data_IF_926930628402
#
_entry.id   IF_926930628402
#
_cell.length_a   1.000
_cell.length_b   1.000
_cell.length_c   1.000
_cell.angle_alpha   90.00
_cell.angle_beta   90.00
_cell.angle_gamma   90.00
#
_symmetry.space_group_name_H-M   'P 1'
#
loop_
_entity.id
_entity.type
_entity.pdbx_description
1 polymer ?
#
# COMPACT_ATOMS: atom_id res chain seq x y z
N UNK A 1 15.72 -16.14 3.83
CA UNK A 1 14.77 -16.17 3.31
C UNK A 1 14.84 -15.25 2.31
N UNK A 2 14.41 -15.49 1.05
CA UNK A 2 14.10 -14.59 0.02
C UNK A 2 13.55 -13.74 0.38
N UNK A 3 13.27 -12.01 0.19
CA UNK A 3 12.26 -11.10 0.43
C UNK A 3 11.61 -11.56 -0.66
N UNK A 4 10.16 -12.61 -0.93
CA UNK A 4 9.37 -12.12 -2.09
C UNK A 4 8.75 -10.81 -1.62
N UNK A 5 9.18 -9.74 -3.55
CA UNK A 5 8.89 -8.93 -3.59
C UNK A 5 7.41 -9.13 -3.61
N UNK A 6 6.44 -8.22 -2.74
CA UNK A 6 5.03 -8.16 -2.91
C UNK A 6 4.15 -7.51 -4.20
N UNK A 7 3.48 -7.78 -4.80
CA UNK A 7 2.72 -6.75 -5.86
C UNK A 7 1.55 -6.39 -5.01
N UNK A 8 1.23 -5.26 -5.63
CA UNK A 8 0.57 -4.15 -5.08
C UNK A 8 -0.43 -3.79 -6.25
N UNK A 9 -1.74 -3.15 -6.27
CA UNK A 9 -2.76 -2.65 -7.09
C UNK A 9 -3.04 -1.53 -6.51
N UNK A 10 -2.98 -0.34 -7.37
CA UNK A 10 -3.45 0.71 -7.16
C UNK A 10 -4.88 0.69 -8.17
N UNK A 11 -5.61 1.11 -7.32
CA UNK A 11 -6.79 1.51 -7.90
C UNK A 11 -7.71 2.31 -7.14
N UNK A 12 -9.15 3.43 -8.59
CA UNK A 12 -9.64 4.08 -8.05
C UNK A 12 -10.60 4.11 -6.37
N UNK A 13 -10.55 4.65 -5.48
CA UNK A 13 -11.98 4.12 -4.49
C UNK A 13 -13.07 4.07 -4.81
N UNK A 14 -13.78 4.73 -5.96
CA UNK A 14 -14.90 4.14 -6.50
C UNK A 14 -15.18 2.89 -7.32
N UNK A 15 -14.17 2.02 -7.29
CA UNK A 15 -14.01 0.88 -7.68
C UNK A 15 -14.92 -0.45 -6.47
N UNK A 16 -15.49 -1.42 -7.28
CA UNK A 16 -15.39 -2.09 -5.49
C UNK A 16 -14.43 -3.01 -5.30
N UNK A 17 -14.57 -3.08 -3.87
CA UNK A 17 -12.99 -3.37 -3.34
C UNK A 17 -12.97 -5.22 -3.74
N UNK A 18 -14.00 -5.75 -3.52
CA UNK A 18 -14.27 -7.68 -3.74
C UNK A 18 -13.94 -7.92 -5.05
N UNK A 19 -14.04 -7.33 -6.44
CA UNK A 19 -13.76 -7.13 -7.90
C UNK A 19 -12.36 -6.69 -7.99
N UNK A 20 -11.63 -5.68 -7.17
CA UNK A 20 -10.25 -5.80 -7.00
C UNK A 20 -9.65 -6.94 -6.34
N UNK A 21 -9.61 -6.87 -5.24
CA UNK A 21 -9.42 -8.12 -4.72
C UNK A 21 -9.24 -9.76 -5.44
N UNK A 22 -11.14 -9.69 -6.00
CA UNK A 22 -10.67 -11.22 -7.33
C UNK A 22 -9.73 -10.64 -8.24
N UNK A 23 -9.40 -9.46 -9.22
CA UNK A 23 -8.48 -9.25 -9.68
C UNK A 23 -6.96 -9.52 -10.17
N UNK A 24 -6.89 -9.20 -8.04
CA UNK A 24 -5.62 -9.54 -8.15
C UNK A 24 -5.22 -10.89 -7.35
N UNK A 25 -6.33 -11.53 -6.83
CA UNK A 25 -6.12 -13.13 -6.66
C UNK A 25 -5.84 -13.95 -7.84
N UNK A 26 -6.75 -13.64 -8.94
CA UNK A 26 -6.61 -14.57 -9.90
C UNK A 26 -5.87 -13.93 -10.87
N UNK A 27 -4.91 -12.79 -10.97
CA UNK A 27 -4.33 -12.08 -11.38
C UNK A 27 -4.81 -11.66 -13.16
N UNK A 28 -5.55 -11.20 -12.85
CA UNK A 28 -6.52 -10.30 -14.55
C UNK A 28 -6.15 -9.26 -15.03
N UNK A 29 -5.21 -8.57 -14.19
CA UNK A 29 -4.49 -7.35 -14.20
C UNK A 29 -2.89 -7.51 -13.79
N UNK A 30 -1.96 -7.23 -14.77
CA UNK A 30 -0.69 -7.25 -14.11
C UNK A 30 -0.63 -5.89 -12.55
N UNK A 31 0.02 -6.46 -11.77
CA UNK A 31 0.19 -5.11 -10.65
C UNK A 31 0.53 -3.73 -10.85
N UNK A 32 0.00 -2.61 -9.97
CA UNK A 32 0.30 -1.60 -10.55
C UNK A 32 1.97 -0.96 -10.30
N UNK A 33 2.37 -1.75 -8.89
CA UNK A 33 3.99 -2.18 -8.53
C UNK A 33 4.23 -3.29 -7.93
N UNK A 34 5.62 -3.46 -8.11
CA UNK A 34 6.11 -4.70 -6.95
C UNK A 34 6.90 -3.72 -5.70
N UNK A 35 7.20 -4.50 -4.63
CA UNK A 35 7.89 -3.49 -3.45
C UNK A 35 8.50 -4.75 -2.74
N UNK A 36 9.00 -4.06 -1.43
CA UNK A 36 9.41 -4.86 -0.05
C UNK A 36 8.95 -3.96 0.91
N UNK A 37 8.48 -5.25 1.81
CA UNK A 37 7.46 -4.62 2.94
C UNK A 37 8.86 -4.40 4.20
N UNK A 38 9.41 -3.49 4.17
CA UNK A 38 10.32 -2.60 5.12
C UNK A 38 9.80 -2.57 6.71
N UNK A 39 8.15 -2.51 7.03
CA UNK A 39 7.96 -2.40 8.19
C UNK A 39 6.36 -2.40 8.42
N UNK A 40 5.38 -3.50 9.33
CA UNK A 40 4.14 -3.49 9.34
C UNK A 40 3.82 -3.02 11.17
N UNK A 41 3.39 -2.15 11.44
CA UNK A 41 2.75 -1.48 12.49
C UNK A 41 1.82 -0.83 12.90
N UNK A 42 0.92 -1.76 13.75
CA UNK A 42 -0.27 -1.38 13.93
C UNK A 42 -1.17 -1.63 12.49
N UNK A 43 -1.89 0.14 12.21
CA UNK A 43 -2.58 -0.16 11.27
C UNK A 43 -1.55 0.50 9.75
N UNK A 44 -0.30 0.26 9.84
CA UNK A 44 0.19 1.25 8.70
C UNK A 44 1.36 -0.18 8.42
N UNK A 45 1.72 0.44 7.19
CA UNK A 45 2.41 -0.52 5.86
C UNK A 45 3.82 -0.35 5.34
N UNK A 46 4.52 -0.17 5.69
CA UNK A 46 5.51 0.29 4.97
C UNK A 46 6.50 -0.23 3.74
N UNK A 47 6.66 0.19 2.13
CA UNK A 47 6.71 -0.09 1.47
C UNK A 47 8.35 0.69 1.13
N UNK A 48 9.27 -0.27 0.42
CA UNK A 48 10.20 0.24 -0.60
C UNK A 48 9.48 -0.58 -2.10
N UNK A 49 9.42 0.75 -3.13
CA UNK A 49 9.05 0.43 -4.27
C UNK A 49 10.52 -0.35 -5.09
N UNK A 50 10.16 -1.71 -5.80
CA UNK A 50 11.26 -2.24 -6.59
C UNK A 50 11.09 -2.02 -8.43
N UNK A 51 10.15 -2.35 -8.37
CA UNK A 51 9.70 -2.18 -10.23
C UNK A 51 8.24 -1.53 -9.77
N UNK A 52 7.57 -0.76 -11.50
CA UNK A 52 6.44 0.63 -10.99
C UNK A 52 6.98 1.29 -10.58
N UNK A 53 6.10 2.12 -11.02
CA UNK A 53 5.96 3.62 -10.47
C UNK A 53 4.33 4.29 -10.02
N UNK A 54 4.02 3.89 -8.73
CA UNK A 54 2.73 4.03 -7.97
C UNK A 54 2.93 5.60 -8.19
N UNK A 55 1.16 5.89 -8.49
CA UNK A 55 1.20 7.64 -9.04
C UNK A 55 1.38 8.04 -7.87
N UNK A 56 0.91 7.87 -6.44
CA UNK A 56 1.20 8.77 -5.50
C UNK A 56 0.34 9.56 -5.25
N UNK A 57 -1.29 9.37 -5.62
CA UNK A 57 -2.30 9.75 -5.33
C UNK A 57 -2.96 9.13 -3.47
N UNK A 58 -3.16 10.28 -2.84
CA UNK A 58 -3.23 10.26 -1.81
C UNK A 58 -5.20 9.85 -1.90
N UNK A 59 -6.13 9.88 -2.92
CA UNK A 59 -7.20 8.93 -3.00
C UNK A 59 -7.45 8.35 -3.50
N UNK A 60 -6.03 7.47 -4.37
CA UNK A 60 -6.01 5.81 -4.52
C UNK A 60 -5.92 5.18 -3.55
N UNK A 61 -6.43 3.89 -3.59
CA UNK A 61 -6.63 2.62 -3.17
C UNK A 61 -5.64 1.49 -3.51
N UNK A 62 -5.22 1.06 -2.29
CA UNK A 62 -4.32 0.07 -2.88
C UNK A 62 -4.25 -1.41 -1.83
N UNK A 63 -4.23 -2.44 -2.95
CA UNK A 63 -4.21 -3.53 -2.52
C UNK A 63 -3.18 -4.39 -2.15
N UNK A 64 -2.64 -4.76 -1.48
CA UNK A 64 -1.70 -5.59 -1.10
C UNK A 64 -1.63 -6.89 -1.12
N UNK A 65 -0.96 -7.78 -1.97
CA UNK A 65 -1.19 -9.16 -1.90
C UNK A 65 -0.95 -9.28 -0.47
N UNK A 66 -1.33 -10.36 0.09
CA UNK A 66 -1.73 -11.13 1.28
C UNK A 66 -1.26 -10.00 2.52
N UNK A 67 -1.73 -8.59 2.26
CA UNK A 67 -1.60 -7.78 3.91
C UNK A 67 -3.43 -6.99 3.43
N UNK A 68 -3.83 -7.13 2.14
CA UNK A 68 -4.99 -6.52 2.25
C UNK A 68 -5.15 -4.46 1.64
N UNK A 69 -6.30 -3.95 1.87
CA UNK A 69 -6.37 -2.86 1.61
C UNK A 69 -5.96 -1.90 1.83
N UNK A 70 -5.43 -0.60 1.44
CA UNK A 70 -4.56 0.40 2.01
C UNK A 70 -5.29 1.93 1.59
N UNK A 71 -4.95 2.97 2.58
CA UNK A 71 -4.64 4.56 1.62
C UNK A 71 -3.24 4.85 2.05
N UNK A 72 -3.27 5.88 0.83
CA UNK A 72 -1.34 6.39 1.04
C UNK A 72 -1.66 6.96 1.96
N UNK A 73 -0.68 7.28 3.03
CA UNK A 73 -0.34 8.07 4.22
C UNK A 73 0.80 9.15 4.04
N UNK A 74 1.65 8.24 3.14
CA UNK A 74 3.04 9.17 2.89
C UNK A 74 3.88 8.73 1.83
N UNK A 75 4.33 9.21 0.87
CA UNK A 75 5.15 8.93 -0.53
C UNK A 75 6.19 9.92 -0.12
N UNK A 76 7.89 8.52 0.15
CA UNK A 76 9.33 9.85 0.09
C UNK A 76 9.75 9.63 -0.96
N UNK A 77 10.73 9.94 -1.50
CA UNK A 77 11.57 9.52 -2.35
C UNK A 77 13.43 9.61 -1.03
N UNK A 78 14.45 8.66 -1.20
CA UNK A 78 15.37 8.19 -0.55
C UNK A 78 16.41 8.56 -1.59
N UNK A 79 17.66 8.31 -1.59
CA UNK A 79 18.93 8.52 -2.11
C UNK A 79 18.97 7.42 -2.48
N UNK A 80 19.45 6.97 -3.78
CA UNK A 80 20.52 5.74 -3.75
C UNK A 80 20.94 5.25 -3.09
N UNK A 81 21.14 3.57 -2.83
CA UNK A 81 22.07 2.96 -2.30
C UNK A 81 23.56 3.14 -2.78
N UNK A 82 24.41 3.07 -2.12
CA UNK A 82 26.04 2.70 -2.91
C UNK A 82 25.78 1.83 -3.64
N UNK A 83 26.00 2.12 -4.87
CA UNK A 83 26.53 1.47 -6.27
C UNK A 83 25.04 1.36 -7.56
N UNK A 84 24.19 2.05 -6.78
CA UNK A 84 23.43 2.66 -7.49
C UNK A 84 22.97 3.92 -7.82
N UNK A 85 22.27 4.34 -9.02
CA UNK A 85 21.75 5.41 -9.34
C UNK A 85 20.68 5.80 -9.13
N UNK A 86 19.79 4.93 -8.79
CA UNK A 86 18.19 4.73 -8.98
C UNK A 86 17.83 5.50 -7.64
N UNK A 87 17.11 6.55 -7.25
CA UNK A 87 16.35 6.62 -6.66
C UNK A 87 15.03 5.94 -5.59
N UNK A 88 15.38 5.88 -4.29
CA UNK A 88 14.53 4.52 -3.73
C UNK A 88 12.87 5.56 -3.49
N UNK A 89 11.80 4.70 -3.59
CA UNK A 89 11.02 5.03 -3.45
C UNK A 89 10.07 4.57 -2.24
N UNK A 90 9.42 5.26 -1.18
CA UNK A 90 9.25 4.75 0.10
C UNK A 90 7.64 4.97 0.08
N UNK A 91 6.89 3.79 0.28
CA UNK A 91 5.30 4.02 0.43
C UNK A 91 5.02 4.02 1.92
N UNK A 92 4.18 4.91 2.90
CA UNK A 92 3.60 4.27 4.07
C UNK A 92 2.19 4.59 3.40
N UNK A 93 1.35 3.39 4.01
CA UNK A 93 0.48 2.65 3.48
C UNK A 93 -0.68 2.88 5.16
N UNK A 94 -1.74 3.05 5.23
CA UNK A 94 -2.61 2.73 6.35
C UNK A 94 -3.72 1.92 5.51
N UNK A 95 -4.33 1.15 6.49
CA UNK A 95 -5.10 0.06 6.98
C UNK A 95 -6.76 0.98 6.34
N UNK A 96 -7.55 -0.12 5.58
CA UNK A 96 -8.62 0.59 4.75
C UNK A 96 -9.39 -0.79 5.21
N UNK A 97 -10.41 -0.43 5.76
CA UNK A 97 -11.22 0.85 6.16
C UNK A 97 -10.27 1.76 6.96
N UNK A 98 -10.02 3.15 7.32
CA UNK A 98 -9.81 3.49 8.25
C UNK A 98 -10.38 3.64 9.86
N UNK A 99 -9.82 2.48 10.97
CA UNK A 99 -10.38 2.57 12.19
C UNK A 99 -11.37 3.97 12.47
N UNK A 100 -12.68 4.07 12.75
CA UNK A 100 -13.30 5.36 13.04
C UNK A 100 -12.17 6.01 14.46
N UNK A 101 -11.29 6.91 14.11
CA UNK A 101 -10.58 7.42 15.20
C UNK A 101 -11.78 8.73 16.31
N UNK A 102 -11.95 7.56 17.08
CA UNK A 102 -12.96 8.51 18.16
C UNK A 102 -14.70 8.47 18.28
N UNK A 103 -14.66 6.98 18.18
CA UNK A 103 -16.33 7.41 18.98
C UNK A 103 -16.30 6.90 20.12
N UNK A 104 -15.49 8.07 21.12
CA UNK A 104 -15.42 8.25 22.50
C UNK A 104 -17.38 8.71 22.75
N UNK A 105 -18.08 7.76 22.94
CA UNK A 105 -19.34 8.06 23.07
C UNK A 105 -19.52 8.90 24.81
N UNK A 106 -20.46 9.99 24.63
CA UNK A 106 -20.15 10.60 25.86
C UNK A 106 -21.30 9.94 26.58
N UNK A 107 -22.49 9.16 25.94
CA UNK A 107 -23.38 8.82 26.66
C UNK A 107 -23.35 7.63 27.94
N UNK A 108 -22.37 7.86 28.07
CA UNK A 108 -21.76 6.68 29.51
C UNK A 108 -21.42 7.88 30.66
N UNK A 109 -21.71 8.62 31.41
CA UNK A 109 -21.44 8.88 32.30
C UNK A 109 -22.72 9.54 33.10
#
# INVERSE_FOLDING_TARGET
MLDMAIEAWEFDPSCDLGDVVKLAMERLAPPSFSGQVLSTRGDSLTLQILDGEPTGDPRSLYYVGGHGAFLLARREEWPPVPGSVRKRTLLTLLAFPQPRTGACDPALR
#
